data_IF_849306384982
#
_entry.id   IF_849306384982
#
_cell.length_a   1.000
_cell.length_b   1.000
_cell.length_c   1.000
_cell.angle_alpha   90.00
_cell.angle_beta   90.00
_cell.angle_gamma   90.00
#
_symmetry.space_group_name_H-M   'P 1'
#
loop_
_entity.id
_entity.type
_entity.pdbx_description
1 polymer ?
#
# COMPACT_ATOMS: atom_id res chain seq x y z
N UNK A 1 18.93 27.69 -14.04
CA UNK A 1 18.36 27.09 -15.22
C UNK A 1 19.61 27.79 -17.11
N UNK A 2 20.53 26.85 -16.75
CA UNK A 2 21.34 27.06 -18.25
C UNK A 2 20.73 26.99 -19.52
N UNK A 3 19.76 27.98 -20.14
CA UNK A 3 19.35 27.93 -21.42
C UNK A 3 20.17 27.27 -22.72
N UNK A 4 20.25 26.06 -22.29
CA UNK A 4 20.85 25.39 -23.25
C UNK A 4 19.88 24.99 -24.51
N UNK A 5 19.70 25.87 -25.47
CA UNK A 5 19.02 25.34 -27.15
C UNK A 5 19.17 24.24 -27.15
N UNK A 6 17.87 23.16 -27.69
CA UNK A 6 18.00 21.84 -27.71
C UNK A 6 18.60 21.42 -28.73
N UNK A 7 19.04 22.50 -29.55
CA UNK A 7 19.59 21.99 -30.80
C UNK A 7 21.32 22.30 -31.01
N UNK A 8 21.88 22.61 -29.92
CA UNK A 8 23.27 22.90 -29.69
C UNK A 8 23.93 21.74 -28.82
N UNK A 9 25.05 20.89 -29.98
CA UNK A 9 25.66 20.05 -29.17
C UNK A 9 26.84 20.91 -28.65
N UNK A 10 27.31 22.05 -28.85
CA UNK A 10 28.44 22.10 -27.49
C UNK A 10 27.92 23.57 -26.23
N UNK A 11 28.26 23.59 -25.24
CA UNK A 11 27.70 24.91 -24.67
C UNK A 11 28.07 25.88 -24.96
N UNK A 12 27.54 27.08 -24.99
CA UNK A 12 27.38 28.23 -25.70
C UNK A 12 28.57 29.09 -24.89
N UNK A 13 29.01 28.98 -23.94
CA UNK A 13 29.84 29.55 -22.62
C UNK A 13 30.99 29.05 -22.01
N UNK A 14 31.64 27.62 -22.91
CA UNK A 14 32.44 27.10 -22.67
C UNK A 14 33.11 26.18 -23.59
N UNK A 15 32.19 25.86 -24.58
CA UNK A 15 32.65 25.19 -26.22
C UNK A 15 32.76 23.45 -25.92
N UNK A 16 31.99 23.00 -24.31
CA UNK A 16 32.54 21.80 -23.75
C UNK A 16 31.16 21.14 -24.60
N UNK A 17 31.30 19.80 -25.05
CA UNK A 17 30.53 18.64 -25.73
C UNK A 17 29.55 18.46 -24.94
N UNK A 18 27.91 18.78 -25.23
CA UNK A 18 26.92 18.46 -23.83
C UNK A 18 25.91 17.50 -24.74
N UNK A 19 26.18 16.45 -25.87
CA UNK A 19 25.57 15.16 -25.97
C UNK A 19 25.82 14.65 -25.59
N UNK A 20 26.58 14.17 -24.98
CA UNK A 20 26.72 13.17 -23.77
C UNK A 20 25.73 13.01 -22.59
N UNK A 21 25.67 14.42 -22.25
CA UNK A 21 24.87 15.23 -20.72
C UNK A 21 23.05 15.19 -21.42
N UNK A 22 22.92 15.39 -22.53
CA UNK A 22 21.62 15.29 -23.36
C UNK A 22 20.87 14.17 -22.97
N UNK A 23 21.87 13.08 -23.64
CA UNK A 23 21.12 11.66 -23.45
C UNK A 23 20.93 11.01 -22.33
N UNK A 24 21.74 11.34 -21.21
CA UNK A 24 21.59 11.45 -19.76
C UNK A 24 20.46 12.11 -19.29
N UNK A 25 19.84 13.28 -19.45
CA UNK A 25 18.89 13.71 -19.00
C UNK A 25 17.64 13.06 -19.63
N UNK A 26 17.90 12.86 -21.08
CA UNK A 26 17.17 12.47 -22.09
C UNK A 26 16.60 11.53 -21.12
N UNK A 27 17.49 10.11 -20.76
CA UNK A 27 17.20 8.68 -20.55
C UNK A 27 17.01 8.82 -18.99
N UNK A 28 17.10 9.65 -18.16
CA UNK A 28 16.45 10.27 -16.99
C UNK A 28 15.20 10.43 -16.80
N UNK A 29 14.46 11.22 -18.20
CA UNK A 29 13.30 11.72 -18.03
C UNK A 29 12.56 10.61 -18.29
N UNK A 30 13.02 9.46 -19.31
CA UNK A 30 12.24 8.22 -19.57
C UNK A 30 12.37 7.46 -18.47
N UNK A 31 12.90 7.12 -17.38
CA UNK A 31 12.59 6.30 -16.20
C UNK A 31 11.84 7.05 -15.30
N UNK A 32 11.27 8.78 -15.28
CA UNK A 32 10.67 9.78 -14.72
C UNK A 32 9.45 9.00 -15.43
N UNK A 33 9.09 9.10 -16.40
CA UNK A 33 7.77 8.68 -16.80
C UNK A 33 7.53 7.37 -17.24
N UNK A 34 8.29 6.47 -16.53
CA UNK A 34 7.92 5.22 -16.79
C UNK A 34 7.43 4.89 -15.01
N UNK A 35 8.43 5.36 -14.26
CA UNK A 35 7.67 5.85 -12.68
C UNK A 35 6.28 6.32 -12.22
N UNK A 36 6.70 7.52 -13.27
CA UNK A 36 4.85 8.40 -12.98
C UNK A 36 3.79 6.62 -14.01
N UNK A 37 3.92 6.49 -14.89
CA UNK A 37 3.13 5.40 -15.26
C UNK A 37 2.77 4.60 -14.52
N UNK A 38 3.51 3.71 -13.52
CA UNK A 38 3.97 2.57 -12.58
C UNK A 38 3.10 3.41 -11.51
N UNK A 39 3.22 4.77 -11.27
CA UNK A 39 2.59 5.08 -9.64
C UNK A 39 1.17 5.04 -10.24
N UNK A 40 0.78 5.93 -11.47
CA UNK A 40 -0.74 5.53 -11.81
C UNK A 40 -1.51 4.17 -11.82
N UNK A 41 -0.61 3.39 -12.00
CA UNK A 41 -1.03 2.15 -12.26
C UNK A 41 -1.52 1.24 -10.69
N UNK A 42 -0.54 2.04 -9.46
CA UNK A 42 -0.84 1.52 -8.02
C UNK A 42 0.49 0.69 -7.95
N UNK A 43 1.61 0.39 -8.91
CA UNK A 43 2.90 -0.10 -8.58
C UNK A 43 3.84 0.89 -7.86
N UNK A 44 3.57 0.74 -6.71
CA UNK A 44 4.39 1.94 -6.33
C UNK A 44 6.30 1.12 -6.01
N UNK A 45 6.08 0.60 -5.97
CA UNK A 45 7.86 -0.66 -5.28
C UNK A 45 8.42 -0.48 -6.81
N UNK A 46 7.43 -0.74 -8.27
CA UNK A 46 8.00 -0.51 -9.51
C UNK A 46 8.34 0.93 -9.76
N UNK A 47 7.33 2.04 -8.83
CA UNK A 47 7.35 3.02 -9.37
C UNK A 47 8.87 3.66 -8.91
N UNK A 48 8.97 3.59 -7.41
CA UNK A 48 10.00 3.91 -6.75
C UNK A 48 11.46 3.39 -7.22
N UNK A 49 11.42 2.30 -7.66
CA UNK A 49 13.07 1.88 -8.63
C UNK A 49 12.81 2.44 -9.88
N UNK A 50 12.13 2.59 -10.82
CA UNK A 50 12.36 4.12 -11.89
C UNK A 50 12.40 5.18 -11.73
N UNK A 51 12.07 5.75 -10.77
CA UNK A 51 12.51 7.19 -10.14
C UNK A 51 13.54 6.78 -9.53
N UNK A 52 14.36 5.89 -8.72
CA UNK A 52 15.37 5.94 -8.08
C UNK A 52 16.59 5.50 -9.42
N UNK A 53 16.36 5.05 -10.36
CA UNK A 53 17.22 4.81 -11.58
C UNK A 53 17.48 6.27 -12.16
N UNK A 54 15.76 6.89 -12.45
CA UNK A 54 15.99 8.34 -13.13
C UNK A 54 17.03 9.30 -12.33
N UNK A 55 16.68 9.48 -11.14
CA UNK A 55 17.89 9.82 -10.36
C UNK A 55 19.13 9.94 -10.09
N UNK A 56 20.03 8.37 -10.68
CA UNK A 56 20.66 7.96 -10.88
C UNK A 56 21.15 8.47 -11.85
N UNK A 57 20.84 9.18 -12.71
CA UNK A 57 21.68 8.93 -14.13
C UNK A 57 21.46 10.96 -14.23
N UNK A 58 20.35 11.46 -13.66
CA UNK A 58 20.54 12.92 -13.00
C UNK A 58 19.91 13.33 -11.88
N UNK A 59 20.63 13.13 -11.10
CA UNK A 59 20.04 13.86 -9.58
C UNK A 59 19.80 15.31 -9.30
N UNK A 60 19.73 15.69 -10.69
CA UNK A 60 18.62 17.39 -10.11
C UNK A 60 17.34 17.15 -10.96
N UNK A 61 16.92 16.21 -10.93
CA UNK A 61 15.51 15.59 -11.83
C UNK A 61 14.49 15.82 -10.97
N UNK A 62 14.16 17.63 -10.60
CA UNK A 62 13.04 17.72 -9.76
C UNK A 62 11.48 17.04 -9.72
N UNK A 63 11.28 16.66 -10.58
CA UNK A 63 10.29 16.05 -11.06
C UNK A 63 9.96 14.91 -10.40
N UNK A 64 11.33 14.03 -10.73
CA UNK A 64 11.59 12.81 -10.43
C UNK A 64 11.63 12.46 -9.07
N UNK A 65 12.40 13.52 -8.48
CA UNK A 65 12.61 13.59 -6.94
C UNK A 65 11.28 13.85 -5.91
N UNK A 66 10.38 14.68 -6.99
CA UNK A 66 9.27 15.20 -6.29
C UNK A 66 7.80 14.15 -6.24
N UNK A 67 8.20 13.00 -7.01
CA UNK A 67 6.95 12.24 -7.62
C UNK A 67 7.61 10.78 -6.67
N UNK A 68 9.24 10.47 -6.41
CA UNK A 68 9.65 9.68 -5.24
C UNK A 68 8.89 10.21 -3.80
N UNK A 69 9.08 10.74 -3.63
CA UNK A 69 8.87 11.53 -1.92
C UNK A 69 7.17 11.32 -1.99
N UNK A 70 6.75 11.63 -3.25
CA UNK A 70 4.75 11.07 -3.51
C UNK A 70 4.65 9.57 -2.88
N UNK A 71 5.64 8.42 -4.07
CA UNK A 71 5.36 7.16 -4.22
C UNK A 71 5.85 6.60 -2.70
N UNK A 72 6.54 7.23 -1.54
CA UNK A 72 6.96 6.98 -0.55
C UNK A 72 6.20 7.09 0.53
N UNK A 73 5.75 8.14 0.28
CA UNK A 73 4.45 8.77 0.96
C UNK A 73 2.80 8.21 1.42
N UNK A 74 2.47 7.36 -0.19
CA UNK A 74 1.96 6.48 -0.69
C UNK A 74 2.12 4.97 -0.07
N UNK A 75 3.51 4.65 0.49
CA UNK A 75 3.96 3.38 0.85
C UNK A 75 3.88 3.56 2.56
N UNK A 76 3.37 4.88 3.09
CA UNK A 76 3.95 4.81 4.52
C UNK A 76 4.85 5.16 4.95
N UNK A 77 6.05 5.51 3.60
CA UNK A 77 7.35 5.43 4.35
C UNK A 77 6.98 7.03 4.61
N UNK A 78 7.26 7.92 5.50
CA UNK A 78 6.91 9.27 5.48
C UNK A 78 8.25 10.06 5.91
N UNK A 79 9.11 9.24 6.24
CA UNK A 79 10.63 9.83 6.62
C UNK A 79 11.36 9.88 5.16
N UNK A 80 11.00 9.04 4.29
CA UNK A 80 12.02 8.80 3.35
C UNK A 80 11.25 9.75 2.11
N UNK A 81 9.75 10.05 1.94
CA UNK A 81 9.33 11.09 1.18
C UNK A 81 9.30 12.70 1.89
N UNK A 82 9.83 12.84 3.28
CA UNK A 82 10.46 14.11 3.43
C UNK A 82 11.58 14.28 3.00
N UNK A 83 12.44 13.48 3.25
CA UNK A 83 14.15 13.51 2.96
C UNK A 83 13.67 13.89 1.28
N UNK A 84 12.74 13.35 0.51
CA UNK A 84 12.85 13.80 -1.05
C UNK A 84 13.02 14.66 -1.36
N UNK A 85 11.68 15.15 -0.46
CA UNK A 85 11.23 17.01 -1.03
C UNK A 85 12.27 17.95 -0.24
N UNK A 86 12.89 17.52 0.87
CA UNK A 86 13.85 18.27 1.44
C UNK A 86 15.23 18.49 0.95
N UNK A 87 15.33 17.58 0.03
CA UNK A 87 15.97 17.49 -0.85
C UNK A 87 16.01 18.58 -2.58
N UNK A 88 14.78 18.11 -3.06
CA UNK A 88 14.18 18.85 -3.62
C UNK A 88 13.81 19.91 -3.62
N UNK A 89 13.54 20.79 -2.46
CA UNK A 89 13.43 21.82 -2.02
C UNK A 89 14.98 22.85 -2.08
N UNK A 90 15.86 21.90 -2.14
CA UNK A 90 17.51 22.69 -1.57
C UNK A 90 17.74 22.80 -3.03
N UNK A 91 17.54 21.81 -4.59
CA UNK A 91 17.75 22.01 -5.46
C UNK A 91 17.06 23.33 -6.40
N UNK A 92 15.78 23.58 -6.04
CA UNK A 92 14.74 24.48 -6.73
C UNK A 92 14.47 25.15 -5.34
N UNK A 93 14.88 26.37 -5.17
CA UNK A 93 14.22 26.90 -4.07
C UNK A 93 12.71 28.01 -4.40
N UNK A 94 12.30 28.35 -5.63
CA UNK A 94 11.34 29.09 -5.93
C UNK A 94 10.05 28.07 -6.77
N UNK A 95 9.10 28.17 -6.56
CA UNK A 95 7.56 27.19 -7.48
C UNK A 95 8.32 25.59 -7.59
N UNK A 96 8.65 25.49 -6.44
CA UNK A 96 8.75 24.11 -6.09
C UNK A 96 7.48 23.38 -5.33
N UNK A 97 7.02 22.08 -6.09
CA UNK A 97 5.76 21.97 -5.39
C UNK A 97 6.23 21.03 -4.49
N UNK A 98 7.17 20.68 -4.35
CA UNK A 98 8.06 20.18 -2.37
C UNK A 98 7.52 21.05 -1.94
N UNK A 99 7.50 22.12 -1.75
CA UNK A 99 7.21 23.27 -0.24
C UNK A 99 5.70 23.05 -0.23
N UNK A 100 5.26 22.60 -0.61
CA UNK A 100 3.32 22.64 -0.73
C UNK A 100 3.24 21.04 0.37
N UNK A 101 3.81 20.10 -0.25
CA UNK A 101 4.21 18.71 0.51
C UNK A 101 5.09 18.90 1.66
N UNK A 102 5.60 19.57 1.87
CA UNK A 102 6.55 19.94 3.38
C UNK A 102 5.67 20.25 3.86
N UNK A 103 5.30 21.24 3.58
CA UNK A 103 3.65 22.51 4.29
C UNK A 103 2.61 21.58 5.26
N UNK A 104 1.70 20.76 4.09
CA UNK A 104 1.26 19.76 4.49
C UNK A 104 1.33 19.17 5.67
N UNK A 105 2.70 18.16 5.56
CA UNK A 105 2.89 17.27 6.08
C UNK A 105 3.15 18.15 7.68
N UNK A 106 4.12 19.13 7.85
CA UNK A 106 4.31 19.74 8.85
C UNK A 106 3.26 20.60 9.65
N UNK A 107 1.69 20.84 8.90
CA UNK A 107 0.54 21.32 9.47
C UNK A 107 -0.11 20.44 9.92
N UNK A 108 0.16 19.22 9.15
CA UNK A 108 -0.58 17.80 9.90
C UNK A 108 0.29 17.21 10.69
N UNK A 109 0.73 17.84 12.45
CA UNK A 109 1.50 17.39 13.11
C UNK A 109 1.08 16.05 13.51
N UNK A 110 0.24 15.77 13.63
CA UNK A 110 -0.47 14.46 13.99
C UNK A 110 -0.10 13.59 12.83
N UNK A 111 0.18 13.48 11.96
CA UNK A 111 0.76 12.78 10.68
C UNK A 111 2.01 12.19 10.84
N UNK A 112 2.87 13.11 11.43
CA UNK A 112 4.38 13.24 11.70
C UNK A 112 4.83 12.21 13.10
N UNK A 113 3.89 12.74 14.05
CA UNK A 113 3.52 11.70 15.68
C UNK A 113 3.75 10.76 14.95
N UNK A 114 2.10 10.03 14.01
CA UNK A 114 1.93 9.27 14.09
C UNK A 114 2.65 7.94 13.01
N UNK A 115 3.32 8.68 12.17
CA UNK A 115 4.72 8.02 11.24
C UNK A 115 5.74 7.53 12.56
N UNK A 116 6.19 8.50 13.38
CA UNK A 116 7.29 8.20 14.27
C UNK A 116 6.98 7.03 15.29
N UNK A 117 5.65 7.06 15.65
CA UNK A 117 4.79 6.22 16.82
C UNK A 117 5.02 5.05 15.81
N UNK A 118 4.27 4.86 14.39
CA UNK A 118 4.14 3.63 13.55
C UNK A 118 5.60 3.16 13.70
N UNK A 119 7.02 3.86 13.45
CA UNK A 119 8.07 3.24 13.28
C UNK A 119 8.69 2.49 14.57
N UNK A 120 8.47 3.19 15.73
CA UNK A 120 9.03 2.77 16.80
C UNK A 120 8.00 1.58 17.01
N UNK A 121 6.46 1.14 16.90
CA UNK A 121 6.23 0.32 17.16
C UNK A 121 6.37 -0.78 16.37
N UNK A 122 6.84 -0.73 14.97
CA UNK A 122 6.70 -1.50 14.01
C UNK A 122 8.60 -2.35 14.05
N UNK A 123 9.59 -1.32 14.72
CA UNK A 123 10.69 -2.22 15.32
C UNK A 123 10.62 -2.99 16.62
N UNK A 124 9.53 -2.29 17.88
CA UNK A 124 9.40 -3.37 18.66
C UNK A 124 8.57 -4.60 18.35
N UNK A 125 8.47 -4.63 17.18
CA UNK A 125 7.04 -5.75 16.94
C UNK A 125 8.14 -6.83 15.96
N UNK A 126 9.44 -5.80 15.66
CA UNK A 126 10.03 -6.47 14.52
C UNK A 126 10.87 -7.68 15.64
N UNK A 127 11.63 -6.98 17.16
CA UNK A 127 12.03 -7.57 17.83
C UNK A 127 11.39 -8.70 18.62
N UNK A 128 10.30 -8.43 18.80
CA UNK A 128 8.90 -9.90 19.38
C UNK A 128 9.34 -10.92 18.54
N UNK A 129 9.45 -10.30 17.51
CA UNK A 129 9.14 -11.82 16.20
C UNK A 129 10.23 -12.50 16.47
N UNK A 130 11.52 -11.43 16.07
CA UNK A 130 12.94 -12.57 16.47
C UNK A 130 12.83 -12.97 17.67
N UNK A 131 13.01 -12.49 18.48
CA UNK A 131 12.54 -13.58 19.98
C UNK A 131 11.81 -14.67 20.17
N UNK A 132 10.85 -15.00 19.08
CA UNK A 132 9.99 -15.95 19.40
C UNK A 132 8.77 -15.67 19.82
N UNK A 133 8.18 -14.40 20.30
CA UNK A 133 7.07 -13.88 21.21
C UNK A 133 6.01 -13.16 19.93
N UNK A 134 5.55 -14.27 19.11
CA UNK A 134 4.54 -14.03 18.42
C UNK A 134 3.51 -13.12 18.50
N UNK A 135 2.87 -13.70 19.44
CA UNK A 135 1.44 -12.99 19.66
C UNK A 135 1.62 -11.04 19.96
N UNK A 136 2.79 -11.33 20.59
CA UNK A 136 3.04 -9.54 21.30
C UNK A 136 3.07 -8.85 19.22
N UNK A 137 4.04 -9.55 18.74
CA UNK A 137 4.51 -8.74 17.50
C UNK A 137 3.00 -8.69 16.77
N UNK A 138 2.26 -9.90 16.54
CA UNK A 138 0.72 -9.66 16.15
C UNK A 138 0.35 -8.03 16.22
N UNK A 139 -0.27 -8.17 17.72
CA UNK A 139 -0.46 -7.30 18.41
C UNK A 139 -0.41 -5.72 18.07
N UNK A 140 1.33 -5.74 18.38
CA UNK A 140 1.73 -4.68 17.82
C UNK A 140 1.79 -3.93 16.47
N UNK A 141 1.63 -4.91 15.37
CA UNK A 141 1.64 -4.88 13.99
C UNK A 141 -0.11 -4.17 13.34
N UNK A 142 -1.10 -4.73 14.18
CA UNK A 142 -2.47 -4.93 14.19
C UNK A 142 -2.49 -2.88 14.83
N UNK A 143 -1.69 -2.86 15.53
CA UNK A 143 -1.71 -1.11 16.22
C UNK A 143 -0.88 -0.61 15.48
N UNK A 144 -0.20 -0.50 14.48
CA UNK A 144 0.98 -0.32 13.53
C UNK A 144 -0.24 -0.02 12.14
N UNK A 145 -0.60 -0.76 11.76
CA UNK A 145 -1.30 -0.74 10.54
C UNK A 145 -2.93 0.34 10.79
N UNK A 146 -3.30 0.01 11.53
CA UNK A 146 -4.14 0.84 12.59
C UNK A 146 -3.90 2.66 12.49
N UNK A 147 -2.72 2.59 12.75
CA UNK A 147 -1.47 4.02 12.85
C UNK A 147 -1.39 4.38 11.62
N UNK A 148 -1.16 4.06 11.11
CA UNK A 148 -0.81 4.00 9.73
C UNK A 148 -1.03 2.99 8.45
N UNK A 149 -1.95 2.63 7.69
CA UNK A 149 -2.63 2.21 6.62
C UNK A 149 -1.75 1.73 5.63
N UNK A 150 -0.95 2.79 5.49
CA UNK A 150 -0.31 2.55 4.21
C UNK A 150 1.01 1.91 4.36
N UNK A 151 1.66 1.04 5.77
CA UNK A 151 3.10 0.64 5.70
C UNK A 151 2.71 -0.77 5.70
N UNK A 152 3.34 -0.80 4.18
CA UNK A 152 3.06 -2.13 3.55
C UNK A 152 4.35 -3.28 4.18
N UNK A 153 5.38 -2.75 4.88
CA UNK A 153 6.45 -3.53 5.34
C UNK A 153 5.49 -4.20 6.80
N UNK A 154 4.34 -3.30 7.62
CA UNK A 154 4.05 -3.66 8.71
C UNK A 154 3.01 -4.81 8.03
N UNK A 155 2.02 -4.89 7.12
CA UNK A 155 1.40 -5.92 6.16
C UNK A 155 2.46 -7.52 5.73
N UNK A 156 3.45 -6.94 5.42
CA UNK A 156 4.01 -8.30 4.89
C UNK A 156 5.15 -8.89 6.22
N UNK A 157 5.37 -8.35 7.21
CA UNK A 157 5.28 -8.88 8.33
C UNK A 157 4.33 -9.73 9.29
N UNK A 158 3.29 -9.22 9.26
CA UNK A 158 1.78 -9.88 10.02
C UNK A 158 1.74 -10.79 8.86
N UNK A 159 1.59 -11.18 7.56
CA UNK A 159 1.33 -11.98 6.75
C UNK A 159 2.38 -13.02 7.09
N UNK A 160 3.56 -12.43 7.36
CA UNK A 160 4.82 -13.79 7.35
C UNK A 160 4.05 -14.41 8.73
N UNK A 161 3.99 -13.49 10.03
CA UNK A 161 3.89 -14.57 11.07
C UNK A 161 2.61 -15.11 10.95
N UNK A 162 1.74 -14.91 10.33
CA UNK A 162 0.24 -15.65 9.84
C UNK A 162 0.39 -16.87 8.95
N UNK A 163 1.34 -16.97 8.18
CA UNK A 163 1.91 -17.77 7.48
C UNK A 163 2.48 -18.97 8.73
N UNK A 164 3.22 -18.42 9.26
CA UNK A 164 3.87 -19.40 10.27
C UNK A 164 3.56 -19.88 11.21
N UNK A 165 2.01 -19.09 11.59
CA UNK A 165 1.05 -19.98 12.19
C UNK A 165 0.22 -21.04 11.68
N UNK A 166 -0.13 -21.02 10.36
CA UNK A 166 -0.82 -21.67 9.84
C UNK A 166 -1.76 -20.86 9.47
N UNK A 167 -2.35 -19.70 9.53
CA UNK A 167 -3.54 -19.37 9.83
C UNK A 167 -3.51 -18.14 8.48
N UNK A 168 -3.78 -19.61 7.17
CA UNK A 168 -3.51 -19.11 5.90
C UNK A 168 -4.70 -18.03 5.35
N UNK A 169 -6.07 -17.86 5.93
CA UNK A 169 -7.17 -17.16 5.75
C UNK A 169 -6.55 -15.86 6.13
N UNK A 170 -6.40 -15.37 7.24
CA UNK A 170 -5.32 -14.25 7.80
C UNK A 170 -4.06 -13.55 7.27
N UNK A 171 -3.59 -14.40 6.81
CA UNK A 171 -2.26 -13.75 5.75
C UNK A 171 -2.94 -13.86 4.76
N UNK A 172 -3.95 -14.72 3.92
CA UNK A 172 -4.52 -13.56 2.48
C UNK A 172 -5.12 -12.28 2.76
N UNK A 173 -5.88 -12.41 3.81
CA UNK A 173 -6.67 -11.23 3.59
C UNK A 173 -5.96 -9.80 3.90
N UNK A 174 -4.46 -9.82 5.10
CA UNK A 174 -3.67 -9.03 4.97
C UNK A 174 -2.92 -9.02 3.65
N UNK A 175 -2.13 -9.94 2.70
CA UNK A 175 -1.56 -9.82 1.43
C UNK A 175 -2.50 -8.90 0.59
N UNK A 176 -3.96 -8.86 0.61
CA UNK A 176 -4.92 -8.67 0.03
C UNK A 176 -4.28 -6.87 0.06
N UNK A 177 -4.92 -7.04 1.26
CA UNK A 177 -4.68 -5.14 1.66
C UNK A 177 -3.16 -4.64 1.66
N UNK A 178 -2.45 -5.33 1.37
CA UNK A 178 -1.05 -5.21 1.25
C UNK A 178 -0.78 -4.66 -0.27
N UNK A 179 -1.97 -5.63 -0.77
CA UNK A 179 -1.66 -5.48 -2.50
C UNK A 179 -2.68 -3.86 -3.73
N UNK A 180 -3.43 -3.98 -2.13
CA UNK A 180 -4.46 -2.89 -2.30
C UNK A 180 -4.01 -1.25 -2.67
N UNK A 181 -2.65 -1.35 -1.61
CA UNK A 181 -1.46 -0.31 -1.40
C UNK A 181 -0.34 -0.43 -2.45
N UNK A 182 -0.06 -1.37 -2.90
CA UNK A 182 1.13 -1.69 -3.91
C UNK A 182 1.14 -2.80 -4.65
N UNK A 183 0.06 -2.57 -5.99
CA UNK A 183 -0.22 -3.93 -6.56
C UNK A 183 1.27 -5.00 -7.60
N UNK A 184 2.57 -3.88 -7.09
CA UNK A 184 3.46 -4.43 -8.00
C UNK A 184 4.32 -5.36 -6.84
N UNK A 185 3.91 -4.94 -5.20
CA UNK A 185 4.84 -4.74 -4.30
C UNK A 185 5.37 -6.79 -4.74
N UNK A 186 7.05 -7.37 -4.89
CA UNK A 186 7.26 -8.38 -5.38
C UNK A 186 6.91 -9.11 -3.71
N UNK A 187 7.39 -9.12 -2.68
CA UNK A 187 7.30 -9.96 -1.71
C UNK A 187 6.14 -10.26 -1.38
N UNK A 188 4.66 -9.29 -2.02
CA UNK A 188 3.45 -9.45 -1.26
C UNK A 188 2.75 -9.88 -2.23
N UNK A 189 3.02 -10.50 -3.38
CA UNK A 189 2.97 -10.96 -5.06
C UNK A 189 3.25 -12.80 -4.34
N UNK A 190 4.76 -12.92 -4.00
CA UNK A 190 5.83 -13.83 -3.57
C UNK A 190 4.88 -14.62 -2.61
N UNK A 191 4.30 -13.85 -1.39
CA UNK A 191 3.35 -14.99 -0.36
C UNK A 191 1.99 -14.89 -0.76
N UNK A 192 1.84 -14.76 -1.82
CA UNK A 192 0.18 -15.06 -2.27
C UNK A 192 0.58 -16.07 -2.92
N UNK A 193 0.99 -16.23 -3.89
CA UNK A 193 1.70 -17.81 -4.45
C UNK A 193 1.56 -18.86 -3.74
N UNK A 194 2.89 -18.30 -2.85
CA UNK A 194 3.00 -19.72 -1.84
C UNK A 194 1.67 -19.91 -1.05
N UNK A 195 1.07 -18.99 -0.44
CA UNK A 195 -0.35 -18.93 -0.02
C UNK A 195 -1.30 -19.82 -0.61
N UNK A 196 -1.72 -19.58 -1.90
CA UNK A 196 -2.32 -19.90 -2.73
C UNK A 196 -1.95 -21.93 -3.44
N UNK A 197 -0.67 -21.86 -2.89
CA UNK A 197 -0.05 -23.34 -3.64
C UNK A 197 -0.76 -24.35 -2.36
N UNK A 198 -0.07 -23.94 -1.06
CA UNK A 198 -0.40 -23.85 0.47
C UNK A 198 -1.42 -23.98 0.90
N UNK A 199 -2.39 -23.30 0.32
CA UNK A 199 -3.62 -23.32 0.67
C UNK A 199 -4.99 -24.27 0.06
N UNK A 200 -4.54 -24.64 -1.21
CA UNK A 200 -5.10 -25.34 -2.28
C UNK A 200 -4.50 -27.27 -1.37
N UNK A 201 -3.25 -27.09 -0.98
CA UNK A 201 -2.51 -28.23 -0.59
C UNK A 201 -3.04 -28.55 0.81
N UNK A 202 -3.79 -28.12 1.87
CA UNK A 202 -3.96 -28.43 2.92
C UNK A 202 -5.91 -28.40 2.62
N UNK A 203 -6.19 -28.18 2.14
CA UNK A 203 -7.83 -28.14 1.06
C UNK A 203 -7.86 -29.37 0.36
N UNK A 204 -6.85 -29.94 -0.22
CA UNK A 204 -6.99 -31.35 -0.38
C UNK A 204 -6.56 -32.21 0.31
N UNK A 205 -5.86 -31.96 1.48
CA UNK A 205 -5.69 -32.79 2.03
C UNK A 205 -6.94 -33.63 2.88
N UNK A 206 -7.44 -31.97 3.90
CA UNK A 206 -8.82 -32.07 4.94
C UNK A 206 -10.05 -32.70 3.76
N UNK A 207 -9.85 -32.50 2.53
CA UNK A 207 -11.18 -32.84 2.20
C UNK A 207 -11.16 -34.67 0.92
N UNK A 208 -9.72 -34.51 1.97
CA UNK A 208 -9.47 -36.69 1.37
C UNK A 208 -9.76 -37.08 2.87
N UNK A 209 -8.98 -36.34 3.62
CA UNK A 209 -9.07 -37.07 5.00
C UNK A 209 -10.98 -36.98 5.30
N UNK A 210 -11.36 -36.12 5.37
CA UNK A 210 -13.15 -36.57 5.22
C UNK A 210 -13.75 -37.47 4.52
N UNK A 211 -13.11 -37.77 3.32
CA UNK A 211 -13.71 -38.60 2.16
C UNK A 211 -13.54 -39.80 3.01
N UNK A 212 -11.91 -40.15 3.37
CA UNK A 212 -11.99 -41.29 4.48
C UNK A 212 -12.19 -41.63 5.42
N UNK A 213 -13.13 -40.47 6.11
CA UNK A 213 -13.77 -40.83 7.16
C UNK A 213 -15.30 -41.38 6.99
N UNK A 214 -16.36 -40.69 6.25
CA UNK A 214 -17.18 -40.59 5.61
C UNK A 214 -17.68 -42.43 4.94
N UNK A 215 -16.33 -42.92 4.86
CA UNK A 215 -17.05 -44.66 4.57
C UNK A 215 -17.07 -45.69 5.37
N UNK A 216 -17.41 -44.92 6.76
CA UNK A 216 -17.56 -45.44 8.04
C UNK A 216 -18.51 -45.33 9.05
N UNK A 217 -19.00 -43.88 8.60
CA UNK A 217 -20.36 -44.17 9.72
C UNK A 217 -21.84 -43.34 8.51
N UNK A 218 -22.29 -43.80 8.42
CA UNK A 218 -24.08 -43.41 7.76
C UNK A 218 -24.73 -42.56 8.59
N UNK A 219 -23.85 -41.20 9.32
CA UNK A 219 -24.84 -39.96 9.60
C UNK A 219 -25.61 -39.51 8.87
N UNK A 220 -27.14 -39.78 8.99
CA UNK A 220 -28.10 -39.22 8.07
C UNK A 220 -27.99 -37.57 9.46
N UNK A 221 -27.39 -36.34 8.66
CA UNK A 221 -27.35 -34.97 9.30
C UNK A 221 -28.34 -34.46 8.33
N UNK A 222 -29.07 -34.23 9.53
CA UNK A 222 -30.69 -33.08 8.50
C UNK A 222 -30.13 -32.16 8.40
N UNK A 223 -30.12 -31.49 7.27
CA UNK A 223 -30.23 -30.28 6.41
C UNK A 223 -30.70 -29.23 7.43
N UNK A 224 -29.84 -28.60 8.36
CA UNK A 224 -30.88 -27.69 8.74
C UNK A 224 -30.82 -26.25 7.65
N UNK A 225 -32.29 -25.96 7.17
CA UNK A 225 -32.48 -25.17 6.02
C UNK A 225 -32.04 -23.75 7.10
N UNK A 226 -31.13 -22.65 6.44
CA UNK A 226 -31.05 -21.50 7.21
C UNK A 226 -32.68 -20.38 7.03
N UNK A 227 -33.08 -20.53 8.24
CA UNK A 227 -34.18 -19.85 8.14
C UNK A 227 -34.12 -18.42 7.54
N UNK A 228 -34.08 -18.13 6.39
CA UNK A 228 -34.62 -17.01 5.46
C UNK A 228 -35.79 -15.94 6.20
N UNK A 229 -36.59 -16.51 6.82
CA UNK A 229 -37.83 -15.89 7.26
C UNK A 229 -37.61 -14.40 8.03
N UNK A 230 -36.22 -14.49 9.12
CA UNK A 230 -36.53 -13.65 10.07
C UNK A 230 -35.88 -12.09 9.31
N UNK A 231 -34.94 -12.52 8.29
CA UNK A 231 -34.86 -11.41 8.04
C UNK A 231 -35.56 -10.88 6.53
N UNK A 232 -36.54 -11.29 6.06
CA UNK A 232 -37.78 -11.34 5.49
C UNK A 232 -38.53 -10.29 6.43
N UNK A 233 -38.73 -10.44 7.82
CA UNK A 233 -39.98 -10.22 8.44
C UNK A 233 -38.85 -8.70 9.08
N UNK A 234 -37.74 -8.78 9.51
CA UNK A 234 -37.29 -7.38 9.69
C UNK A 234 -36.87 -6.36 8.84
N UNK A 235 -36.81 -6.62 7.26
CA UNK A 235 -36.69 -5.86 6.08
C UNK A 235 -38.67 -5.34 6.15
N UNK A 236 -38.98 -5.80 6.13
CA UNK A 236 -40.82 -5.76 6.23
C UNK A 236 -40.61 -4.49 7.22
N UNK A 237 -40.76 -4.67 8.76
CA UNK A 237 -40.32 -3.63 9.43
C UNK A 237 -39.89 -2.43 9.35
N UNK A 238 -38.93 -2.19 8.59
CA UNK A 238 -38.03 -1.47 8.03
C UNK A 238 -38.72 -0.64 7.38
N UNK A 239 -39.12 -1.07 6.38
CA UNK A 239 -40.14 -0.29 5.26
C UNK A 239 -41.13 0.21 5.48
N UNK A 240 -42.41 -0.57 6.50
CA UNK A 240 -43.39 -0.01 7.27
C UNK A 240 -43.14 1.62 8.12
N UNK A 241 -42.20 1.15 8.57
CA UNK A 241 -41.63 2.55 9.65
C UNK A 241 -41.01 3.57 8.69
N UNK A 242 -40.45 3.47 7.27
CA UNK A 242 -39.87 4.25 6.42
C UNK A 242 -41.59 4.78 5.92
N UNK A 243 -42.30 3.86 5.54
CA UNK A 243 -43.70 4.94 5.17
C UNK A 243 -44.60 5.79 6.13
N UNK A 244 -44.70 5.19 7.39
CA UNK A 244 -45.22 6.10 8.34
C UNK A 244 -44.88 6.99 8.93
N UNK A 245 -43.16 7.26 8.39
CA UNK A 245 -42.23 8.54 8.80
C UNK A 245 -42.35 9.60 7.86
N UNK A 246 -42.64 9.07 6.14
CA UNK A 246 -42.99 9.95 5.33
C UNK A 246 -44.73 10.62 5.24
N UNK A 247 -45.77 9.50 5.83
CA UNK A 247 -46.64 10.10 6.46
C UNK A 247 -47.06 11.03 7.11
N UNK A 248 -46.25 10.72 8.15
CA UNK A 248 -46.32 11.46 8.98
C UNK A 248 -45.51 13.52 8.67
N UNK A 249 -45.10 13.64 7.92
CA UNK A 249 -43.95 14.43 7.11
C UNK A 249 -45.22 15.01 6.20
N UNK A 250 -45.75 13.97 5.46
CA UNK A 250 -46.83 14.95 4.47
C UNK A 250 -47.64 15.55 5.27
N UNK A 251 -48.12 14.66 6.55
CA UNK A 251 -49.26 15.67 7.04
C UNK A 251 -48.67 17.03 7.84
N UNK A 252 -47.58 17.02 8.32
CA UNK A 252 -47.15 18.47 8.91
C UNK A 252 -46.28 19.49 8.12
N UNK A 253 -46.58 19.16 6.90
CA UNK A 253 -46.05 19.79 5.99
C UNK A 253 -47.41 20.45 4.62
N UNK A 254 -48.18 19.61 5.23
CA UNK A 254 -50.05 20.62 4.64
C UNK A 254 -50.46 21.02 5.85
#
# INVERSE_FOLDING_TARGET
>A
ETGLSPDRDTCPKCGADIRLYRKIIYASNQYYNLGLARAKARDLTGAAECLRTSLQLYKKNISARNLLGLVYYEMGEAALALKEWVISKNLRHRGNIADDYIRDMRDNRQSLDSADHSIRKFNQALEYAKTGSKDMAVIQLKKVINVNPRMIKAYQLLALLYMEDQKYDQALDVIDRCLEIDRGNPGALSYKRELETTYKASKKKNSIGVAGELEREEVIIPVRMRDYGSYLAAAAYVLVGFLLALGVLYYVIM
#
